data_IF_845423863083
#
_entry.id   IF_845423863083
#
_cell.length_a   1.000
_cell.length_b   1.000
_cell.length_c   1.000
_cell.angle_alpha   90.00
_cell.angle_beta   90.00
_cell.angle_gamma   90.00
#
_symmetry.space_group_name_H-M   'P 1'
#
loop_
_entity.id
_entity.type
_entity.pdbx_description
1 polymer ?
#
# COMPACT_ATOMS: atom_id res chain seq x y z
N UNK A 1 -38.13 19.60 -25.20
CA UNK A 1 -36.61 18.65 -25.65
C UNK A 1 -35.58 19.44 -25.01
N UNK A 2 -35.29 20.54 -25.33
CA UNK A 2 -33.96 21.68 -25.19
C UNK A 2 -33.52 21.42 -24.06
N UNK A 3 -34.54 21.94 -23.06
CA UNK A 3 -34.36 21.71 -21.49
C UNK A 3 -33.52 20.10 -20.44
N UNK A 4 -34.63 19.35 -21.09
CA UNK A 4 -33.97 17.68 -21.31
C UNK A 4 -32.37 17.47 -21.56
N UNK A 5 -31.94 18.42 -23.05
CA UNK A 5 -31.05 18.20 -23.35
C UNK A 5 -29.89 18.52 -23.09
N UNK A 6 -30.24 19.91 -22.02
CA UNK A 6 -29.30 20.70 -21.40
C UNK A 6 -28.65 20.17 -19.41
N UNK A 7 -29.72 19.46 -19.46
CA UNK A 7 -29.80 18.88 -17.72
C UNK A 7 -28.83 17.57 -18.51
N UNK A 8 -29.37 17.04 -18.96
CA UNK A 8 -28.21 15.64 -19.37
C UNK A 8 -26.80 16.15 -19.52
N UNK A 9 -26.61 16.78 -20.05
CA UNK A 9 -25.21 17.59 -20.80
C UNK A 9 -24.36 18.11 -19.37
N UNK A 10 -25.63 18.73 -18.66
CA UNK A 10 -24.95 19.14 -17.39
C UNK A 10 -24.23 18.08 -16.31
N UNK A 11 -25.59 16.94 -16.15
CA UNK A 11 -24.85 16.18 -15.11
C UNK A 11 -23.76 15.27 -15.92
N UNK A 12 -23.76 15.16 -17.14
CA UNK A 12 -22.49 14.44 -17.74
C UNK A 12 -21.51 15.27 -17.48
N UNK A 13 -21.04 16.08 -17.73
CA UNK A 13 -19.80 17.32 -17.36
C UNK A 13 -19.73 17.54 -15.77
N UNK A 14 -20.59 17.43 -15.50
CA UNK A 14 -20.21 17.04 -13.62
C UNK A 14 -19.68 15.69 -13.38
N UNK A 15 -20.12 14.64 -13.98
CA UNK A 15 -19.69 13.02 -14.06
C UNK A 15 -17.89 12.72 -14.25
N UNK A 16 -17.73 13.89 -15.43
CA UNK A 16 -16.47 13.44 -16.22
C UNK A 16 -15.55 14.53 -14.99
N UNK A 17 -16.23 16.16 -14.59
CA UNK A 17 -15.15 16.39 -13.71
C UNK A 17 -15.01 15.88 -12.54
N UNK A 18 -15.72 15.25 -11.87
CA UNK A 18 -15.43 14.44 -10.63
C UNK A 18 -14.87 13.13 -10.46
N UNK A 19 -14.94 12.43 -11.94
CA UNK A 19 -14.13 11.42 -11.89
C UNK A 19 -12.62 12.10 -12.26
N UNK A 20 -12.02 13.39 -12.87
CA UNK A 20 -11.10 13.86 -13.32
C UNK A 20 -10.56 14.04 -11.81
N UNK A 21 -11.30 14.72 -11.20
CA UNK A 21 -10.30 14.65 -9.91
C UNK A 21 -10.42 13.48 -8.74
N UNK A 22 -11.06 12.50 -9.33
CA UNK A 22 -10.49 11.40 -8.73
C UNK A 22 -9.29 11.01 -9.18
N UNK A 23 -9.14 10.76 -9.85
CA UNK A 23 -7.67 10.29 -10.87
C UNK A 23 -6.47 10.86 -10.55
N UNK A 24 -7.02 12.68 -10.34
CA UNK A 24 -5.75 13.88 -10.08
C UNK A 24 -5.26 13.09 -8.47
N UNK A 25 -6.61 13.31 -7.78
CA UNK A 25 -6.42 12.83 -6.02
C UNK A 25 -5.29 12.20 -5.33
N UNK A 26 -4.35 10.94 -6.04
CA UNK A 26 -3.30 10.32 -5.38
C UNK A 26 -2.25 11.16 -6.11
N UNK A 27 -1.80 11.93 -7.61
CA UNK A 27 -0.96 12.52 -7.84
C UNK A 27 -0.64 13.61 -7.36
N UNK A 28 -1.44 14.67 -6.47
CA UNK A 28 -1.95 15.58 -5.83
C UNK A 28 -1.19 15.68 -4.37
N UNK A 29 -1.97 14.25 -3.90
CA UNK A 29 -1.03 13.31 -2.60
C UNK A 29 0.25 13.59 -2.26
N UNK A 30 0.88 12.78 -3.05
CA UNK A 30 2.40 12.28 -3.76
C UNK A 30 3.13 14.16 -3.66
N UNK A 31 2.57 14.32 -4.56
CA UNK A 31 3.08 16.19 -4.30
C UNK A 31 3.09 16.66 -3.17
N UNK A 32 2.01 17.02 -2.33
CA UNK A 32 2.07 17.49 -1.13
C UNK A 32 3.00 16.65 0.04
N UNK A 33 2.49 15.66 0.08
CA UNK A 33 3.61 14.72 0.72
C UNK A 33 4.95 14.81 0.35
N UNK A 34 5.61 14.58 -0.54
CA UNK A 34 7.09 15.00 -1.02
C UNK A 34 7.36 16.60 -0.67
N UNK A 35 6.24 17.62 -0.35
CA UNK A 35 6.73 19.07 -0.38
C UNK A 35 6.99 18.96 1.35
N UNK A 36 6.04 18.39 1.59
CA UNK A 36 6.51 18.16 3.59
C UNK A 36 8.07 17.70 4.05
N UNK A 37 8.36 16.97 3.21
CA UNK A 37 9.86 15.96 3.18
C UNK A 37 10.63 16.87 2.51
N UNK A 38 10.44 18.11 2.48
CA UNK A 38 11.24 18.81 1.14
C UNK A 38 11.87 18.36 -0.10
N UNK A 39 11.03 17.78 -0.85
CA UNK A 39 11.03 17.70 -2.06
C UNK A 39 9.80 17.89 -3.01
N UNK A 40 10.40 18.84 -3.93
CA UNK A 40 9.78 19.47 -4.94
C UNK A 40 8.93 18.68 -5.94
N UNK A 41 8.83 17.91 -6.47
CA UNK A 41 7.71 16.68 -7.53
C UNK A 41 7.00 17.99 -8.67
N UNK A 42 7.67 17.86 -9.59
CA UNK A 42 6.80 18.28 -10.53
C UNK A 42 5.64 17.43 -10.87
N UNK A 43 4.63 17.83 -11.56
CA UNK A 43 3.24 17.03 -11.66
C UNK A 43 3.44 16.20 -12.55
N UNK A 44 4.05 15.81 -13.37
CA UNK A 44 5.02 14.87 -14.12
C UNK A 44 5.26 13.59 -13.40
N UNK A 45 6.33 14.56 -12.94
CA UNK A 45 7.01 13.50 -11.82
C UNK A 45 6.22 12.62 -10.47
N UNK A 46 5.24 13.59 -10.14
CA UNK A 46 4.49 13.31 -8.97
C UNK A 46 3.48 12.04 -10.01
N UNK A 47 3.43 11.96 -10.84
CA UNK A 47 2.36 11.24 -11.95
C UNK A 47 2.76 9.94 -12.31
N UNK A 48 4.17 10.04 -12.51
CA UNK A 48 4.71 8.69 -12.84
C UNK A 48 5.20 7.81 -11.75
N UNK A 49 5.34 8.52 -10.54
CA UNK A 49 5.28 7.87 -8.99
C UNK A 49 3.59 7.02 -8.87
N UNK A 50 2.59 7.92 -8.90
CA UNK A 50 1.62 7.18 -8.61
C UNK A 50 1.31 6.46 -9.27
N UNK A 51 1.32 6.66 -10.81
CA UNK A 51 1.43 5.53 -11.84
C UNK A 51 2.15 4.24 -11.61
N UNK A 52 3.27 4.11 -10.98
CA UNK A 52 4.12 3.34 -11.14
C UNK A 52 3.85 2.13 -9.53
N UNK A 53 3.42 3.01 -8.99
CA UNK A 53 3.53 2.58 -7.26
C UNK A 53 1.94 2.13 -7.02
N UNK A 54 1.12 3.77 -7.09
CA UNK A 54 -0.03 3.42 -6.50
C UNK A 54 -1.05 2.68 -7.56
N UNK A 55 -0.88 2.73 -8.68
CA UNK A 55 -1.80 2.46 -9.76
C UNK A 55 -1.38 0.75 -10.17
N UNK A 56 -0.10 0.65 -9.90
CA UNK A 56 0.09 -0.68 -10.13
C UNK A 56 -1.00 -1.87 -9.81
N UNK A 57 -1.60 -2.82 -10.43
CA UNK A 57 -2.34 -3.77 -9.75
C UNK A 57 -1.51 -4.81 -8.89
N UNK A 58 -0.49 -5.26 -9.19
CA UNK A 58 0.45 -5.92 -8.22
C UNK A 58 -0.03 -5.31 -6.95
N UNK A 59 0.54 -3.98 -6.77
CA UNK A 59 0.76 -3.25 -5.61
C UNK A 59 -0.26 -2.99 -4.55
N UNK A 60 -1.71 -3.14 -5.39
CA UNK A 60 -2.93 -2.68 -4.72
C UNK A 60 -3.19 -4.35 -4.31
N UNK A 61 -3.50 -5.18 -5.02
CA UNK A 61 -3.58 -6.75 -4.47
C UNK A 61 -3.10 -7.02 -3.52
N UNK A 62 -1.80 -6.82 -3.32
CA UNK A 62 -0.68 -7.42 -2.23
C UNK A 62 -1.07 -6.46 -1.15
N UNK A 63 -1.42 -5.13 -1.21
CA UNK A 63 -1.51 -4.67 0.24
C UNK A 63 -2.55 -4.76 0.69
N UNK A 64 -4.12 -4.92 -0.22
CA UNK A 64 -5.17 -5.09 0.01
C UNK A 64 -5.15 -6.52 1.10
N UNK A 65 -4.26 -7.45 0.39
CA UNK A 65 -4.36 -8.84 1.55
C UNK A 65 -3.48 -8.60 2.38
N UNK A 66 -2.52 -7.52 2.95
CA UNK A 66 -2.37 -7.45 4.10
C UNK A 66 -2.67 -6.70 5.23
N UNK A 67 -3.71 -5.94 4.67
CA UNK A 67 -4.46 -4.89 5.15
C UNK A 67 -5.57 -5.65 5.83
N UNK A 68 -6.39 -6.80 5.32
CA UNK A 68 -6.86 -7.49 5.70
C UNK A 68 -6.86 -8.53 6.87
N UNK A 69 -4.96 -8.49 6.51
CA UNK A 69 -4.80 -9.73 8.11
C UNK A 69 -3.99 -8.88 9.02
N UNK A 70 -3.48 -7.51 9.10
CA UNK A 70 -3.24 -6.80 9.81
C UNK A 70 -3.68 -5.21 9.68
N UNK A 71 -3.84 -4.10 10.56
CA UNK A 71 -4.15 -2.82 10.69
C UNK A 71 -2.66 -2.16 10.26
N UNK A 72 -2.01 -2.23 9.26
CA UNK A 72 -1.01 -1.78 8.92
C UNK A 72 -1.22 -0.51 8.55
N UNK A 73 -0.63 0.70 8.52
CA UNK A 73 -0.84 1.88 8.02
C UNK A 73 -0.02 2.17 6.59
N UNK A 74 -0.81 2.03 5.38
CA UNK A 74 -0.53 2.44 3.83
C UNK A 74 0.89 2.58 3.66
N UNK A 75 1.26 3.60 4.43
CA UNK A 75 2.57 4.35 4.69
C UNK A 75 3.74 3.41 4.81
N UNK A 76 3.57 2.02 5.72
CA UNK A 76 4.47 1.28 5.85
C UNK A 76 4.94 0.71 4.84
N UNK A 77 3.79 -0.07 4.01
CA UNK A 77 3.29 -1.27 3.73
C UNK A 77 4.27 -0.39 1.89
N UNK A 78 3.73 1.15 1.60
CA UNK A 78 4.48 1.40 0.42
C UNK A 78 5.99 1.41 1.05
N UNK A 79 6.42 1.80 1.66
CA UNK A 79 7.86 2.08 1.91
C UNK A 79 9.03 0.43 1.90
N UNK A 80 7.80 -0.19 2.46
CA UNK A 80 8.37 -1.86 2.42
C UNK A 80 7.88 -2.47 0.98
N UNK A 81 7.12 -1.86 0.34
CA UNK A 81 7.16 -2.24 -0.91
C UNK A 81 8.19 -1.73 -2.31
N UNK A 82 8.41 -0.35 -2.06
CA UNK A 82 9.44 0.20 -2.24
C UNK A 82 11.09 -0.49 -2.62
N UNK A 83 11.16 -1.16 -1.29
CA UNK A 83 12.61 -1.40 -0.73
C UNK A 83 12.52 -3.14 -1.28
N UNK A 84 11.39 -3.76 -1.71
CA UNK A 84 11.35 -4.88 -1.92
C UNK A 84 10.92 -5.59 -3.29
N UNK A 85 9.92 -4.65 -3.61
CA UNK A 85 9.34 -4.82 -4.83
C UNK A 85 8.44 -5.56 -4.63
N UNK A 86 8.35 -6.44 -3.70
CA UNK A 86 7.38 -7.63 -3.48
C UNK A 86 7.00 -7.51 -1.89
N UNK A 87 5.38 -7.78 -1.49
CA UNK A 87 4.95 -8.29 -0.36
C UNK A 87 4.50 -9.37 -0.16
N UNK A 88 4.50 -10.35 -0.68
CA UNK A 88 4.60 -11.63 -0.57
C UNK A 88 4.90 -12.27 0.53
N UNK A 89 6.29 -12.63 1.18
CA UNK A 89 6.56 -13.09 2.19
C UNK A 89 6.65 -12.04 3.39
N UNK A 90 6.15 -11.17 3.59
CA UNK A 90 5.50 -10.16 4.65
C UNK A 90 4.14 -10.65 4.90
N UNK A 91 3.47 -11.03 3.81
CA UNK A 91 1.94 -11.42 3.93
C UNK A 91 1.52 -12.75 4.23
N UNK A 92 2.98 -13.32 3.70
CA UNK A 92 2.61 -14.85 4.07
C UNK A 92 3.13 -15.14 5.83
N UNK A 93 4.21 -14.28 6.21
CA UNK A 93 4.60 -14.38 7.50
C UNK A 93 3.19 -13.68 8.72
N UNK A 94 2.88 -12.54 8.45
CA UNK A 94 1.80 -11.99 9.08
C UNK A 94 0.44 -13.73 9.25
N UNK A 95 0.28 -14.12 8.04
CA UNK A 95 -0.90 -15.57 7.97
C UNK A 95 -0.45 -16.86 9.37
N UNK A 96 0.96 -17.34 9.11
CA UNK A 96 1.66 -17.83 9.71
C UNK A 96 1.07 -17.58 11.04
N UNK A 97 1.60 -16.16 12.06
CA UNK A 97 1.63 -15.54 12.67
C UNK A 97 0.32 -15.81 13.65
N UNK A 98 -0.79 -15.58 12.59
CA UNK A 98 -2.35 -15.42 12.79
C UNK A 98 -2.46 -16.78 13.26
N UNK A 99 -2.12 -17.64 12.21
CA UNK A 99 -2.32 -19.01 12.38
C UNK A 99 -2.14 -19.85 13.60
N UNK A 100 -1.03 -19.00 14.47
CA UNK A 100 -0.39 -20.23 15.74
C UNK A 100 -0.60 -18.98 16.94
N UNK A 101 -1.86 -18.43 16.59
CA UNK A 101 -2.63 -17.19 17.81
C UNK A 101 -1.13 -16.45 18.11
N UNK A 102 -0.33 -16.29 17.63
CA UNK A 102 0.50 -14.97 17.78
C UNK A 102 0.96 -13.59 17.56
N UNK A 103 1.15 -12.68 18.57
CA UNK A 103 1.29 -11.58 18.39
C UNK A 103 1.75 -11.25 16.93
N UNK A 104 0.97 -9.93 16.41
CA UNK A 104 2.06 -9.26 15.29
C UNK A 104 2.97 -8.34 15.09
N UNK A 105 3.78 -8.73 15.45
CA UNK A 105 4.78 -7.41 16.01
C UNK A 105 5.47 -6.79 14.25
N UNK A 106 4.11 -6.08 13.17
CA UNK A 106 4.77 -5.46 11.72
C UNK A 106 6.55 -5.81 11.68
N UNK A 107 6.50 -4.89 12.99
CA UNK A 107 8.27 -4.33 12.54
C UNK A 107 9.00 -5.29 12.65
N UNK A 108 9.29 -6.84 13.49
CA UNK A 108 9.58 -7.48 13.47
C UNK A 108 9.96 -8.39 12.17
N UNK A 109 8.35 -8.47 11.39
CA UNK A 109 8.40 -9.07 10.11
C UNK A 109 8.90 -8.55 9.41
N UNK A 110 9.31 -7.35 9.28
CA UNK A 110 9.32 -6.17 8.17
C UNK A 110 10.75 -6.23 8.33
N UNK A 111 11.65 -6.40 9.69
CA UNK A 111 12.88 -6.75 9.65
C UNK A 111 13.90 -7.88 9.25
N UNK A 112 12.23 -8.80 9.27
CA UNK A 112 13.41 -9.93 8.58
C UNK A 112 13.00 -10.11 7.09
N UNK A 113 11.75 -9.75 6.76
CA UNK A 113 11.68 -9.60 5.26
C UNK A 113 12.98 -8.31 4.52
N UNK A 114 13.20 -7.25 5.20
CA UNK A 114 14.39 -6.64 4.59
C UNK A 114 15.74 -7.45 4.18
N UNK A 115 16.11 -8.27 5.70
CA UNK A 115 17.51 -8.89 5.52
C UNK A 115 17.53 -9.52 4.48
N UNK A 116 15.89 -10.20 3.56
CA UNK A 116 15.70 -11.48 2.72
C UNK A 116 15.60 -12.81 3.38
N UNK A 117 15.31 -12.85 4.86
CA UNK A 117 14.96 -13.84 5.22
C UNK A 117 13.52 -14.55 5.16
N UNK A 118 13.29 -15.89 5.06
CA UNK A 118 12.07 -16.39 4.67
C UNK A 118 11.24 -16.46 5.73
N UNK A 119 9.84 -15.69 6.38
CA UNK A 119 9.57 -15.28 7.33
C UNK A 119 8.67 -16.58 8.11
N UNK A 120 8.31 -17.46 7.18
CA UNK A 120 7.74 -18.63 7.61
C UNK A 120 8.80 -19.51 8.34
N UNK A 121 9.91 -19.56 7.89
CA UNK A 121 11.19 -20.15 8.23
C UNK A 121 11.74 -19.37 9.94
N UNK A 122 11.72 -18.60 9.88
CA UNK A 122 12.09 -17.90 10.85
C UNK A 122 11.06 -17.87 12.41
N UNK A 123 9.93 -18.20 11.81
CA UNK A 123 8.84 -18.50 12.69
C UNK A 123 8.80 -19.49 13.35
N UNK A 124 8.91 -20.38 12.55
CA UNK A 124 9.35 -22.22 12.79
C UNK A 124 10.30 -22.50 13.58
N UNK A 125 11.40 -21.79 13.33
CA UNK A 125 12.95 -21.75 14.21
C UNK A 125 12.65 -21.09 15.84
N UNK A 126 11.91 -19.82 15.81
CA UNK A 126 11.49 -19.51 16.70
C UNK A 126 10.89 -20.33 17.59
N UNK A 127 10.11 -20.94 17.02
CA UNK A 127 8.91 -21.88 17.72
C UNK A 127 9.96 -23.38 18.63
N UNK A 128 10.61 -23.91 17.72
CA UNK A 128 11.87 -24.70 17.71
C UNK A 128 12.30 -24.54 18.96
N UNK A 129 12.83 -23.59 19.53
CA UNK A 129 13.97 -23.17 19.93
C UNK A 129 12.73 -21.69 20.79
N UNK A 130 11.54 -22.17 21.39
CA UNK A 130 11.10 -21.31 22.54
C UNK A 130 11.18 -19.48 22.63
N UNK A 131 11.66 -18.97 21.53
CA UNK A 131 11.75 -17.71 21.15
C UNK A 131 10.06 -17.02 21.09
N UNK A 132 10.37 -16.03 21.95
CA UNK A 132 8.90 -14.87 21.76
C UNK A 132 9.13 -13.87 21.55
N UNK A 133 8.55 -13.43 19.84
CA UNK A 133 8.94 -12.65 19.15
C UNK A 133 8.16 -11.04 20.21
N UNK A 134 9.07 -10.84 21.03
CA UNK A 134 8.72 -9.78 21.84
C UNK A 134 10.51 -8.60 21.55
N UNK A 135 10.12 -8.23 20.42
CA UNK A 135 11.20 -6.72 20.12
C UNK A 135 9.93 -5.44 20.77
#
# INVERSE_FOLDING_TARGET
>A
MVLTFIIVLSILAIIVAAISILILLPVLFIKWRASIYGLSLTLTQAKVISDDYCNSKVFYRSVKDIWFWEEVPIEKLTIHYLLRKDLTNLRDGIIEMKQKNAEIQFNTLATFDLVGRNLKEEIRKAELNNWTFRL
#
